data_IF_355558665728
#
_entry.id   IF_355558665728
#
_cell.length_a   1.000
_cell.length_b   1.000
_cell.length_c   1.000
_cell.angle_alpha   90.00
_cell.angle_beta   90.00
_cell.angle_gamma   90.00
#
_symmetry.space_group_name_H-M   'P 1'
#
loop_
_entity.id
_entity.type
_entity.pdbx_description
1 polymer ?
#
# COMPACT_ATOMS: atom_id res chain seq x y z
N UNK A 1 -4.52 -42.29 2.18
CA UNK A 1 -4.21 -40.82 2.35
C UNK A 1 -2.55 -40.81 2.23
N UNK A 2 -1.92 -40.31 1.49
CA UNK A 2 -0.45 -40.29 1.14
C UNK A 2 0.02 -39.16 1.74
N UNK A 3 0.85 -39.01 2.46
CA UNK A 3 1.57 -37.53 2.74
C UNK A 3 3.11 -37.76 1.72
N UNK A 4 2.70 -35.88 0.99
CA UNK A 4 4.53 -35.81 0.44
C UNK A 4 5.02 -34.97 1.28
N UNK A 5 6.56 -35.38 0.62
CA UNK A 5 7.82 -34.09 2.00
C UNK A 5 7.36 -33.06 0.95
N UNK A 6 8.01 -31.91 1.46
CA UNK A 6 7.98 -30.42 0.86
C UNK A 6 10.28 -30.46 0.44
N UNK A 7 10.24 -29.97 -0.82
CA UNK A 7 11.41 -29.94 -1.57
C UNK A 7 11.36 -28.54 -1.27
N UNK A 8 13.05 -28.06 -1.21
CA UNK A 8 13.53 -27.26 -1.25
C UNK A 8 13.83 -26.79 -3.24
N UNK A 9 13.31 -25.67 -3.62
CA UNK A 9 13.73 -25.57 -5.38
C UNK A 9 14.79 -24.42 -5.00
N UNK A 10 15.26 -24.25 -6.29
CA UNK A 10 16.02 -23.34 -6.56
C UNK A 10 15.54 -21.87 -6.60
N UNK A 11 15.71 -20.45 -5.91
CA UNK A 11 14.90 -19.71 -6.06
C UNK A 11 14.99 -18.71 -7.30
N UNK A 12 15.88 -19.22 -7.99
CA UNK A 12 16.33 -18.60 -9.89
C UNK A 12 15.28 -19.33 -10.80
N UNK A 13 14.69 -20.44 -10.12
CA UNK A 13 13.82 -21.21 -11.20
C UNK A 13 12.39 -20.72 -11.32
N UNK A 14 11.85 -20.03 -9.82
CA UNK A 14 10.92 -19.32 -10.23
C UNK A 14 11.43 -17.89 -10.33
N UNK A 15 12.29 -16.91 -10.00
CA UNK A 15 12.67 -15.91 -9.99
C UNK A 15 13.74 -15.57 -11.06
N UNK A 16 13.95 -15.56 -12.26
CA UNK A 16 15.48 -15.57 -12.63
C UNK A 16 15.98 -14.48 -12.35
N UNK A 17 14.95 -12.97 -12.44
CA UNK A 17 16.03 -12.08 -12.03
C UNK A 17 15.13 -11.54 -10.83
N UNK A 18 16.43 -10.48 -9.89
CA UNK A 18 15.54 -10.09 -8.78
C UNK A 18 14.79 -8.62 -8.93
N UNK A 19 15.26 -7.95 -9.53
CA UNK A 19 15.31 -6.49 -10.38
C UNK A 19 13.60 -6.84 -11.09
N UNK A 20 13.40 -8.30 -12.29
CA UNK A 20 12.20 -8.19 -13.24
C UNK A 20 11.75 -8.87 -12.65
N UNK A 21 11.53 -10.24 -11.81
CA UNK A 21 10.62 -11.36 -11.23
C UNK A 21 9.97 -11.06 -9.82
N UNK A 22 11.40 -11.68 -9.23
CA UNK A 22 11.02 -11.42 -7.71
C UNK A 22 10.83 -9.69 -6.90
N UNK A 23 10.77 -8.68 -7.21
CA UNK A 23 10.37 -7.33 -6.68
C UNK A 23 9.19 -7.06 -7.08
N UNK A 24 8.79 -7.12 -8.21
CA UNK A 24 7.39 -6.80 -9.16
C UNK A 24 6.86 -8.55 -7.93
N UNK A 25 6.73 -9.18 -8.24
CA UNK A 25 6.17 -10.34 -7.51
C UNK A 25 6.15 -10.28 -6.19
N UNK A 26 6.91 -9.46 -5.26
CA UNK A 26 6.91 -9.61 -3.82
C UNK A 26 5.92 -8.60 -3.81
N UNK A 27 5.96 -6.95 -4.31
CA UNK A 27 5.16 -6.08 -4.14
C UNK A 27 3.61 -6.56 -4.17
N UNK A 28 3.95 -7.70 -5.33
CA UNK A 28 2.21 -7.92 -5.78
C UNK A 28 1.70 -8.72 -4.76
N UNK A 29 2.48 -9.69 -3.65
CA UNK A 29 2.32 -10.46 -2.73
C UNK A 29 2.69 -9.94 -0.93
N UNK A 30 3.13 -8.46 -1.08
CA UNK A 30 3.53 -8.30 0.17
C UNK A 30 2.08 -8.66 1.25
N UNK A 31 0.70 -9.29 1.20
CA UNK A 31 0.19 -9.41 2.13
C UNK A 31 1.39 -10.56 2.97
N UNK A 32 1.62 -11.60 2.04
CA UNK A 32 2.39 -12.74 2.46
C UNK A 32 3.50 -12.52 3.60
N UNK A 33 4.24 -11.23 3.56
CA UNK A 33 5.13 -10.91 3.86
C UNK A 33 4.73 -10.57 5.16
N UNK A 34 3.81 -9.40 5.11
CA UNK A 34 2.75 -8.85 5.94
C UNK A 34 2.06 -9.64 7.74
N UNK A 35 1.84 -11.24 6.50
CA UNK A 35 1.69 -12.49 7.63
C UNK A 35 2.54 -12.93 8.73
N UNK A 36 3.95 -12.66 8.25
CA UNK A 36 4.92 -13.48 8.99
C UNK A 36 5.48 -12.60 9.68
N UNK A 37 5.41 -11.29 9.61
CA UNK A 37 6.29 -10.06 10.21
C UNK A 37 4.97 -10.20 11.44
N UNK A 38 3.42 -9.74 11.23
CA UNK A 38 2.61 -9.00 11.92
C UNK A 38 2.30 -7.85 11.34
N UNK A 39 2.85 -7.02 10.05
CA UNK A 39 2.65 -5.54 10.19
C UNK A 39 1.84 -5.47 9.04
N UNK A 40 0.64 -5.11 8.81
CA UNK A 40 0.18 -4.77 7.41
C UNK A 40 1.43 -3.87 6.51
N UNK A 41 0.98 -4.55 4.99
CA UNK A 41 2.23 -3.33 4.40
C UNK A 41 1.24 -3.09 3.44
N UNK A 42 1.71 -1.78 2.48
CA UNK A 42 1.15 -1.40 1.69
C UNK A 42 2.11 -0.95 0.28
N UNK A 43 2.34 -1.12 -0.59
CA UNK A 43 3.22 -0.43 -1.16
C UNK A 43 3.40 0.82 -1.93
N UNK A 44 4.33 1.54 -1.57
CA UNK A 44 4.02 3.06 -1.98
C UNK A 44 4.95 3.33 -3.10
N UNK A 45 5.81 2.59 -3.51
CA UNK A 45 6.68 2.75 -4.58
C UNK A 45 8.15 1.34 -4.77
N UNK A 46 8.05 1.32 -5.77
CA UNK A 46 9.94 0.45 -6.22
C UNK A 46 10.92 1.14 -6.39
N UNK A 47 12.24 0.82 -5.98
CA UNK A 47 12.84 1.83 -6.90
C UNK A 47 13.13 3.17 -6.02
N UNK A 48 12.91 3.33 -5.22
CA UNK A 48 13.18 4.54 -4.83
C UNK A 48 13.97 5.37 -4.42
N UNK A 49 14.51 6.59 -5.34
CA UNK A 49 15.46 7.15 -5.06
C UNK A 49 16.13 7.89 -3.74
N UNK A 50 17.20 7.70 -3.17
CA UNK A 50 17.49 8.22 -1.71
C UNK A 50 18.73 8.69 -2.41
N UNK A 51 18.93 9.70 -2.42
CA UNK A 51 20.35 10.66 -2.91
C UNK A 51 21.22 10.04 -4.11
N UNK A 52 21.26 8.85 -3.79
CA UNK A 52 22.67 8.02 -4.85
C UNK A 52 22.29 6.90 -5.28
N UNK A 53 21.28 5.85 -4.34
CA UNK A 53 20.91 4.15 -4.16
C UNK A 53 19.60 4.65 -4.29
N UNK A 54 18.83 3.02 -4.76
CA UNK A 54 17.65 3.17 -4.73
C UNK A 54 17.06 1.64 -3.77
N UNK A 55 16.03 1.91 -2.79
CA UNK A 55 15.53 1.18 -1.88
C UNK A 55 14.60 0.54 -2.49
N UNK A 56 14.50 -1.33 -2.71
CA UNK A 56 14.08 -2.20 -3.70
C UNK A 56 12.31 -1.77 -3.50
N UNK A 57 11.99 -1.76 -2.32
CA UNK A 57 10.64 -1.42 -1.96
C UNK A 57 10.31 -0.53 -0.94
N UNK A 58 9.72 0.75 -1.12
CA UNK A 58 9.14 1.28 0.19
C UNK A 58 7.64 1.23 0.08
N UNK A 59 7.33 0.86 1.10
CA UNK A 59 6.06 0.56 1.79
C UNK A 59 5.02 1.25 3.28
N UNK A 60 3.99 1.47 3.35
CA UNK A 60 3.73 1.99 4.83
C UNK A 60 2.88 0.76 5.47
N UNK A 61 2.74 0.94 6.89
CA UNK A 61 1.92 0.51 7.45
C UNK A 61 0.38 1.54 7.69
N UNK A 62 -0.73 0.86 6.57
CA UNK A 62 -1.68 1.53 6.92
C UNK A 62 -2.67 1.68 7.72
N UNK A 63 -2.22 1.40 9.01
CA UNK A 63 -2.33 2.18 10.59
C UNK A 63 -2.36 2.86 11.22
N UNK A 64 -0.87 3.33 11.49
CA UNK A 64 -0.12 4.00 12.06
C UNK A 64 0.45 4.86 10.88
N UNK A 65 0.39 4.84 9.84
CA UNK A 65 1.24 5.19 8.36
C UNK A 65 2.60 5.40 8.75
N UNK A 66 3.09 4.67 9.49
CA UNK A 66 4.89 4.17 10.05
C UNK A 66 5.44 3.98 8.18
N UNK A 67 6.20 4.37 8.28
CA UNK A 67 7.47 3.98 6.60
C UNK A 67 7.78 2.47 6.79
N UNK A 68 7.83 1.51 5.84
CA UNK A 68 8.61 0.47 6.14
C UNK A 68 9.31 0.76 5.09
N UNK A 69 10.87 -0.01 4.97
CA UNK A 69 11.61 -0.03 4.28
C UNK A 69 12.12 -2.00 3.71
N UNK A 70 11.73 -2.38 2.70
CA UNK A 70 12.14 -3.53 2.36
C UNK A 70 13.30 -3.71 1.37
N UNK A 71 14.14 -4.44 1.75
CA UNK A 71 15.37 -4.78 0.97
C UNK A 71 15.44 -6.30 0.73
N UNK A 72 15.35 -6.73 -0.33
CA UNK A 72 14.85 -8.11 -0.98
C UNK A 72 16.24 -8.50 -2.16
N UNK A 73 16.88 -9.92 -1.83
CA UNK A 73 17.71 -10.48 -2.36
C UNK A 73 17.38 -12.23 -3.16
N UNK A 74 18.23 -12.43 -3.86
CA UNK A 74 17.76 -13.88 -4.49
C UNK A 74 19.03 -14.98 -4.02
N UNK A 75 20.11 -13.77 -3.65
CA UNK A 75 21.19 -14.50 -3.22
C UNK A 75 21.20 -14.28 -1.88
N UNK A 76 22.76 -15.19 -0.92
CA UNK A 76 23.35 -14.77 0.15
C UNK A 76 23.34 -13.52 0.74
N UNK A 77 23.26 -12.91 2.11
CA UNK A 77 23.16 -11.76 2.50
C UNK A 77 24.61 -11.17 2.97
N UNK A 78 24.85 -9.63 2.38
CA UNK A 78 25.90 -9.33 1.65
C UNK A 78 26.18 -8.05 2.25
N UNK A 79 27.33 -7.63 3.21
CA UNK A 79 27.52 -6.63 3.55
C UNK A 79 27.25 -4.78 3.10
N UNK A 80 26.70 -4.95 1.45
CA UNK A 80 26.20 -4.03 0.36
C UNK A 80 24.89 -3.56 0.91
N UNK A 81 23.81 -4.97 0.73
CA UNK A 81 22.27 -4.31 1.61
C UNK A 81 22.36 -4.28 2.53
N UNK A 82 23.19 -4.69 3.44
CA UNK A 82 23.51 -4.20 5.09
C UNK A 82 23.31 -2.69 5.21
N UNK A 83 24.53 -2.35 4.29
CA UNK A 83 25.22 -1.06 4.25
C UNK A 83 23.94 0.18 3.70
N UNK A 84 23.06 -0.23 2.87
CA UNK A 84 22.22 0.20 2.12
C UNK A 84 20.65 0.24 3.51
N UNK A 85 20.58 -0.56 3.92
CA UNK A 85 19.83 -1.01 4.94
C UNK A 85 19.88 0.39 5.91
N UNK A 86 21.25 0.76 6.59
CA UNK A 86 21.99 1.73 7.04
C UNK A 86 21.84 2.57 7.04
N UNK A 87 22.03 3.13 5.66
CA UNK A 87 21.91 4.65 4.73
C UNK A 87 20.24 5.07 4.86
N UNK A 88 19.54 4.26 4.12
CA UNK A 88 18.23 4.62 4.47
C UNK A 88 17.33 4.95 5.49
N UNK A 89 17.74 4.58 6.84
CA UNK A 89 17.35 4.93 8.16
C UNK A 89 17.54 5.97 8.02
N UNK A 90 18.83 6.46 7.57
CA UNK A 90 18.45 7.98 7.92
C UNK A 90 18.54 9.10 6.90
N UNK A 91 17.62 8.44 5.51
CA UNK A 91 18.05 9.07 4.66
C UNK A 91 16.21 9.27 4.37
N UNK A 92 14.96 8.34 5.07
CA UNK A 92 14.15 7.84 4.26
C UNK A 92 13.23 7.57 5.88
N UNK A 93 13.62 8.53 6.84
CA UNK A 93 13.17 8.01 8.25
C UNK A 93 11.97 6.73 8.36
N UNK A 94 12.08 5.53 7.54
CA UNK A 94 12.01 4.77 7.69
C UNK A 94 12.08 4.10 9.53
N UNK A 95 10.76 3.33 9.76
CA UNK A 95 11.09 3.16 11.22
C UNK A 95 10.77 1.65 10.91
N UNK A 96 10.48 0.98 10.11
CA UNK A 96 10.57 -0.74 10.10
C UNK A 96 11.44 -0.54 8.94
N UNK A 97 12.36 -2.07 8.64
CA UNK A 97 13.42 -2.50 8.15
C UNK A 97 13.25 -3.63 7.91
N UNK A 98 12.99 -4.37 7.01
CA UNK A 98 12.69 -6.23 6.40
C UNK A 98 13.77 -5.97 5.04
N UNK A 99 14.76 -6.77 5.64
CA UNK A 99 15.72 -7.28 4.87
C UNK A 99 15.04 -8.71 4.69
N UNK A 100 14.95 -9.10 2.84
CA UNK A 100 14.54 -10.86 2.82
C UNK A 100 15.26 -11.07 1.97
N UNK A 101 16.11 -12.46 2.44
CA UNK A 101 16.91 -13.23 1.34
C UNK A 101 17.14 -14.64 1.37
N UNK A 102 17.68 -15.17 0.71
CA UNK A 102 17.65 -16.62 0.52
C UNK A 102 18.18 -17.05 1.34
N UNK A 103 19.55 -16.74 2.17
CA UNK A 103 19.85 -17.45 2.83
C UNK A 103 20.80 -15.90 4.18
N UNK A 104 21.05 -16.29 5.23
CA UNK A 104 21.67 -15.42 6.00
C UNK A 104 22.43 -15.71 6.18
N UNK A 105 23.52 -14.90 6.60
CA UNK A 105 25.19 -15.15 7.50
C UNK A 105 24.48 -14.62 8.97
N UNK A 106 25.62 -15.56 9.48
CA UNK A 106 25.08 -15.18 11.02
C UNK A 106 26.21 -14.08 11.69
N UNK A 107 27.06 -13.57 11.10
CA UNK A 107 27.28 -11.59 11.45
C UNK A 107 25.98 -11.29 10.49
N UNK A 108 25.27 -11.26 9.82
CA UNK A 108 24.52 -9.99 9.44
C UNK A 108 23.18 -10.61 10.53
N UNK A 109 22.78 -11.85 11.01
CA UNK A 109 21.47 -11.86 12.08
C UNK A 109 21.98 -11.24 13.31
N UNK A 110 23.13 -11.23 13.73
CA UNK A 110 24.11 -10.63 15.03
C UNK A 110 23.67 -9.18 14.75
N UNK A 111 24.34 -8.46 13.68
CA UNK A 111 23.88 -6.97 13.11
C UNK A 111 22.99 -6.86 13.66
N UNK A 112 21.77 -7.28 12.72
CA UNK A 112 20.00 -6.74 12.79
C UNK A 112 19.34 -7.30 14.72
N UNK A 113 19.73 -8.02 15.58
CA UNK A 113 19.45 -8.17 17.05
C UNK A 113 19.97 -7.35 17.36
N UNK A 114 21.34 -7.24 17.27
CA UNK A 114 22.22 -5.76 17.86
C UNK A 114 21.20 -4.49 17.41
N UNK A 115 21.16 -4.42 16.51
CA UNK A 115 20.03 -2.99 15.96
C UNK A 115 18.83 -3.09 16.48
N UNK A 116 18.30 -4.53 17.03
CA UNK A 116 17.22 -4.58 17.82
C UNK A 116 17.26 -3.97 19.39
N UNK A 117 18.51 -4.53 19.74
CA UNK A 117 18.29 -4.07 20.86
C UNK A 117 19.06 -2.58 21.61
N UNK A 118 19.60 -1.68 20.55
CA UNK A 118 20.22 -1.00 20.69
C UNK A 118 19.50 0.45 19.96
N UNK A 119 18.48 0.43 19.60
CA UNK A 119 17.52 1.11 18.82
C UNK A 119 16.19 1.32 19.94
N UNK A 120 15.31 2.83 19.94
CA UNK A 120 14.72 3.02 20.55
C UNK A 120 13.20 3.11 19.76
N UNK A 121 11.69 2.51 20.34
CA UNK A 121 10.82 2.91 19.27
C UNK A 121 10.75 3.98 18.35
N UNK A 122 10.22 4.40 17.41
CA UNK A 122 9.63 3.36 16.68
C UNK A 122 9.47 2.12 15.97
N UNK A 123 12.04 2.25 16.31
CA UNK A 123 12.66 1.76 15.36
C UNK A 123 12.63 -0.21 14.87
N UNK A 124 12.15 -0.84 14.38
CA UNK A 124 12.30 -2.35 13.87
C UNK A 124 12.59 -2.99 13.13
N UNK A 125 13.64 -3.60 12.99
CA UNK A 125 14.48 -4.75 12.04
C UNK A 125 13.98 -6.46 12.20
N UNK A 126 13.94 -6.66 10.46
CA UNK A 126 13.78 -7.79 10.53
C UNK A 126 14.42 -8.42 9.61
N UNK A 127 14.81 -9.87 9.74
CA UNK A 127 15.69 -10.29 9.16
C UNK A 127 14.65 -11.98 8.20
N UNK A 128 14.23 -11.79 7.16
CA UNK A 128 13.12 -12.61 6.61
C UNK A 128 13.72 -13.47 5.36
N UNK A 129 13.69 -14.79 6.02
CA UNK A 129 14.68 -15.63 4.77
C UNK A 129 12.89 -16.36 3.98
N UNK A 130 13.26 -15.79 2.42
CA UNK A 130 12.77 -16.70 1.60
C UNK A 130 13.21 -17.79 0.91
N UNK A 131 11.81 -18.66 0.47
CA UNK A 131 12.27 -19.94 0.06
C UNK A 131 11.33 -20.59 -1.04
N UNK A 132 11.39 -21.62 -1.67
CA UNK A 132 10.05 -21.45 -2.89
C UNK A 132 10.10 -23.40 -2.76
N UNK A 133 9.14 -23.75 -2.13
CA UNK A 133 9.00 -25.25 -2.14
C UNK A 133 7.91 -25.75 -2.76
N UNK A 134 8.40 -27.57 -3.17
CA UNK A 134 7.08 -27.91 -3.75
C UNK A 134 6.58 -29.48 -2.61
N UNK A 135 5.78 -30.05 -3.20
CA UNK A 135 5.31 -31.11 -2.29
C UNK A 135 5.72 -32.22 -3.07
N UNK A 136 7.03 -33.22 -3.47
CA UNK A 136 7.47 -34.31 -3.42
C UNK A 136 8.35 -33.59 -4.78
N UNK A 137 8.44 -34.77 -5.38
CA UNK A 137 9.53 -34.62 -6.81
C UNK A 137 9.00 -34.89 -8.37
N UNK A 138 7.24 -34.52 -8.02
CA UNK A 138 6.61 -34.06 -8.82
C UNK A 138 6.38 -33.17 -9.88
N UNK A 139 6.66 -32.60 -10.88
CA UNK A 139 6.74 -31.24 -11.33
C UNK A 139 5.26 -30.86 -11.85
N UNK A 140 4.08 -31.41 -11.36
CA UNK A 140 2.53 -31.07 -11.45
C UNK A 140 2.13 -30.27 -9.87
N UNK A 141 2.52 -30.53 -9.04
CA UNK A 141 2.72 -29.32 -8.17
C UNK A 141 3.20 -27.90 -7.91
N UNK A 142 2.17 -27.00 -7.86
CA UNK A 142 2.60 -25.69 -7.53
C UNK A 142 3.77 -25.31 -7.24
N UNK A 143 4.18 -24.56 -7.34
CA UNK A 143 5.81 -23.78 -6.44
C UNK A 143 4.69 -23.20 -5.40
N UNK A 144 5.23 -23.30 -3.98
CA UNK A 144 4.79 -22.23 -2.87
C UNK A 144 5.89 -21.52 -1.99
N UNK A 145 5.75 -20.32 -2.48
CA UNK A 145 6.58 -19.80 -1.84
C UNK A 145 6.36 -19.43 -0.49
N UNK A 146 7.68 -19.24 0.43
CA UNK A 146 7.43 -19.34 1.87
C UNK A 146 8.56 -18.56 2.54
N UNK A 147 7.99 -17.50 3.76
CA UNK A 147 8.70 -16.46 4.53
C UNK A 147 8.78 -17.29 5.63
N UNK A 148 9.77 -17.03 6.06
CA UNK A 148 10.59 -17.32 7.61
C UNK A 148 11.54 -16.26 8.20
N UNK A 149 10.57 -15.65 9.45
CA UNK A 149 11.56 -14.51 10.23
C UNK A 149 12.55 -15.33 11.50
N UNK A 150 14.03 -14.55 10.84
CA UNK A 150 14.95 -15.31 11.41
C UNK A 150 15.00 -14.47 12.89
N UNK A 151 15.05 -13.26 12.10
CA UNK A 151 15.33 -11.97 13.35
C UNK A 151 14.37 -11.00 13.47
N UNK A 152 13.74 -10.64 14.66
CA UNK A 152 12.86 -9.33 14.87
C UNK A 152 13.42 -8.92 16.53
N UNK A 153 12.39 -7.62 16.53
CA UNK A 153 12.47 -6.89 17.72
C UNK A 153 11.93 -8.30 19.04
N UNK A 154 12.59 -7.66 20.30
CA UNK A 154 12.01 -8.76 21.49
C UNK A 154 10.62 -8.17 21.85
N UNK A 155 10.18 -9.04 22.05
CA UNK A 155 8.83 -9.13 22.62
C UNK A 155 7.48 -8.85 21.64
N UNK A 156 8.05 -9.01 20.60
CA UNK A 156 6.96 -8.41 19.06
C UNK A 156 5.68 -9.20 19.29
N UNK A 157 5.82 -10.89 19.81
CA UNK A 157 4.54 -11.57 19.55
C UNK A 157 3.82 -11.50 20.63
N UNK A 158 3.78 -10.15 21.82
CA UNK A 158 3.25 -9.62 22.82
C UNK A 158 2.35 -8.72 22.42
N UNK A 159 3.24 -7.67 21.25
CA UNK A 159 2.74 -6.66 20.75
C UNK A 159 1.83 -7.14 19.68
N UNK A 160 2.01 -8.08 18.98
CA UNK A 160 1.38 -8.17 17.63
C UNK A 160 0.36 -9.14 18.10
N UNK A 161 -0.07 -10.17 19.51
CA UNK A 161 -0.87 -9.94 19.86
C UNK A 161 -1.80 -9.04 20.02
N UNK A 162 -1.53 -8.06 21.06
CA UNK A 162 -2.07 -6.95 20.77
C UNK A 162 -3.10 -6.36 19.68
N UNK A 163 -2.08 -6.31 19.11
CA UNK A 163 -1.78 -5.55 17.28
C UNK A 163 -2.69 -6.25 16.21
N UNK A 164 -2.74 -7.72 16.93
CA UNK A 164 -3.37 -8.49 16.14
C UNK A 164 -5.11 -9.05 16.54
N UNK A 165 -5.25 -8.73 17.59
CA UNK A 165 -6.75 -8.31 18.05
C UNK A 165 -6.97 -7.38 17.01
N UNK A 166 -6.49 -5.64 16.92
CA UNK A 166 -7.02 -4.74 16.15
C UNK A 166 -6.31 -5.07 14.70
N UNK A 167 -5.85 -6.16 14.24
CA UNK A 167 -5.45 -6.46 12.71
C UNK A 167 -6.93 -7.26 12.42
N UNK A 168 -7.24 -8.46 13.51
CA UNK A 168 -8.34 -8.90 12.90
C UNK A 168 -9.85 -7.77 12.63
N UNK A 169 -9.66 -6.85 13.67
CA UNK A 169 -10.61 -5.56 12.86
C UNK A 169 -10.20 -4.78 11.57
N UNK A 170 -8.74 -5.22 11.02
CA UNK A 170 -8.44 -4.52 9.67
C UNK A 170 -8.88 -5.87 8.64
N UNK A 171 -8.44 -6.99 8.90
CA UNK A 171 -8.94 -7.72 8.07
C UNK A 171 -10.79 -8.20 7.89
N UNK A 172 -11.27 -7.45 9.32
CA UNK A 172 -12.47 -7.05 9.07
C UNK A 172 -12.78 -5.49 8.61
N UNK A 173 -11.79 -4.96 7.86
CA UNK A 173 -11.46 -3.19 7.45
C UNK A 173 -11.56 -3.52 5.74
N UNK A 174 -10.72 -4.56 5.39
CA UNK A 174 -10.50 -4.61 4.24
C UNK A 174 -11.82 -5.39 3.40
N UNK A 175 -12.51 -6.69 4.43
CA UNK A 175 -13.59 -6.71 4.01
C UNK A 175 -14.90 -5.70 4.12
N UNK A 176 -14.36 -4.59 4.63
CA UNK A 176 -15.77 -4.10 5.24
C UNK A 176 -15.60 -3.08 3.86
N UNK A 177 -14.49 -2.69 3.13
CA UNK A 177 -14.20 -2.03 2.27
C UNK A 177 -14.58 -2.85 1.53
N UNK A 178 -14.06 -3.82 1.02
CA UNK A 178 -14.78 -4.74 -0.38
C UNK A 178 -16.12 -4.74 -0.37
N UNK A 179 -17.11 -5.06 1.02
CA UNK A 179 -18.39 -5.37 0.87
C UNK A 179 -19.52 -3.81 0.79
N UNK A 180 -18.49 -2.45 1.25
CA UNK A 180 -18.86 -1.30 1.26
C UNK A 180 -18.34 -0.84 -1.02
N UNK A 181 -18.05 -1.11 -0.94
CA UNK A 181 -17.68 -0.92 -2.66
C UNK A 181 -18.49 -2.16 -3.13
N UNK A 182 -18.72 -3.26 -3.02
CA UNK A 182 -19.46 -3.61 -3.26
C UNK A 182 -21.24 -3.82 -3.34
N UNK A 183 -21.68 -2.75 -1.98
CA UNK A 183 -22.68 -2.15 -2.18
C UNK A 183 -22.74 -1.31 -3.00
N UNK A 184 -22.48 -0.43 -3.18
CA UNK A 184 -21.67 1.07 -4.11
C UNK A 184 -22.04 0.12 -5.54
N UNK A 185 -21.10 -0.50 -5.92
CA UNK A 185 -21.29 -0.75 -6.91
C UNK A 185 -22.44 -1.77 -7.79
N UNK A 186 -22.87 -2.43 -7.00
CA UNK A 186 -24.58 -2.82 -7.06
C UNK A 186 -25.44 -2.06 -7.40
N UNK A 187 -25.55 -0.52 -6.45
CA UNK A 187 -26.07 0.82 -6.99
C UNK A 187 -25.91 1.19 -7.90
N UNK A 188 -24.38 1.73 -8.23
CA UNK A 188 -23.78 2.58 -9.68
C UNK A 188 -23.13 1.50 -10.03
N UNK A 189 -23.69 0.76 -10.85
CA UNK A 189 -22.25 -0.34 -11.63
C UNK A 189 -21.62 0.49 -12.87
N UNK A 190 -21.58 1.49 -12.87
CA UNK A 190 -21.49 2.36 -14.24
C UNK A 190 -20.27 3.70 -13.81
N UNK A 191 -20.04 4.32 -12.19
CA UNK A 191 -18.93 4.69 -11.81
C UNK A 191 -17.46 4.63 -11.98
N UNK A 192 -17.47 3.30 -12.71
CA UNK A 192 -15.91 2.89 -12.67
C UNK A 192 -15.33 2.18 -11.52
N UNK A 193 -16.07 1.38 -10.20
CA UNK A 193 -15.35 0.60 -8.83
C UNK A 193 -15.55 -0.37 -9.57
N UNK A 194 -14.34 -0.93 -9.59
CA UNK A 194 -13.61 -2.38 -9.80
C UNK A 194 -14.83 -3.60 -8.64
N UNK A 195 -15.44 -4.51 -9.10
CA UNK A 195 -15.58 -5.85 -8.81
C UNK A 195 -15.04 -6.28 -7.95
N UNK A 196 -15.06 -6.39 -6.23
CA UNK A 196 -13.80 -7.00 -5.44
C UNK A 196 -13.04 -6.16 -5.13
N UNK A 197 -13.20 -4.86 -5.56
CA UNK A 197 -12.28 -3.69 -4.97
C UNK A 197 -12.10 -3.01 -3.57
N UNK A 198 -11.25 -3.55 -2.54
CA UNK A 198 -10.54 -3.56 -1.24
C UNK A 198 -10.21 -2.28 -0.70
N UNK A 199 -9.55 -1.34 -1.90
CA UNK A 199 -8.93 -0.09 -1.58
C UNK A 199 -9.63 0.51 -0.98
N UNK A 200 -8.96 1.62 0.15
CA UNK A 200 -9.51 3.17 0.62
C UNK A 200 -10.11 3.90 -0.42
N UNK A 201 -9.63 4.13 -1.36
CA UNK A 201 -9.60 5.24 -1.90
C UNK A 201 -10.15 4.67 -3.63
N UNK A 202 -11.31 5.27 -4.50
CA UNK A 202 -11.09 4.69 -5.87
C UNK A 202 -10.69 6.05 -6.71
N UNK A 203 -9.68 6.03 -7.50
CA UNK A 203 -9.69 7.10 -8.14
C UNK A 203 -10.27 7.04 -10.11
N UNK A 204 -10.56 8.00 -10.53
CA UNK A 204 -11.04 7.99 -11.62
C UNK A 204 -10.45 8.97 -12.69
N UNK A 205 -9.83 8.85 -13.47
CA UNK A 205 -9.22 9.80 -14.28
C UNK A 205 -10.35 10.79 -15.08
N UNK A 206 -9.55 12.38 -15.17
CA UNK A 206 -10.24 13.29 -15.96
C UNK A 206 -9.84 13.17 -17.15
N UNK A 207 -10.39 13.04 -18.02
CA UNK A 207 -10.11 12.89 -19.58
C UNK A 207 -9.55 14.04 -19.90
N UNK A 208 -8.59 14.33 -20.81
CA UNK A 208 -7.82 15.08 -21.21
C UNK A 208 -7.08 15.85 -20.29
N UNK A 209 -6.96 15.46 -19.24
CA UNK A 209 -6.26 16.51 -18.03
C UNK A 209 -5.69 15.66 -17.32
N UNK A 210 -4.75 15.78 -16.44
CA UNK A 210 -3.67 15.36 -15.24
C UNK A 210 -4.22 15.20 -14.12
N UNK A 211 -5.67 15.50 -13.53
CA UNK A 211 -6.33 15.13 -12.45
C UNK A 211 -7.14 14.12 -12.66
N UNK A 212 -6.73 13.82 -11.50
CA UNK A 212 -7.62 12.15 -10.69
C UNK A 212 -8.52 12.71 -9.63
N UNK A 213 -10.19 12.39 -9.89
CA UNK A 213 -10.92 12.39 -9.13
C UNK A 213 -11.32 11.31 -8.23
N UNK A 214 -10.71 11.30 -6.70
CA UNK A 214 -10.87 10.27 -6.25
C UNK A 214 -12.05 10.38 -4.59
N UNK A 215 -12.32 9.35 -4.88
CA UNK A 215 -13.31 9.23 -3.71
C UNK A 215 -12.86 8.43 -2.65
N UNK A 216 -13.07 8.17 -1.53
CA UNK A 216 -12.86 7.71 -0.48
C UNK A 216 -13.71 6.81 0.41
N UNK A 217 -13.68 5.83 1.15
CA UNK A 217 -14.06 5.46 2.16
C UNK A 217 -13.25 5.32 3.40
N UNK A 218 -13.53 5.90 4.55
CA UNK A 218 -13.09 5.58 5.94
C UNK A 218 -13.94 5.76 7.06
N UNK A 219 -13.68 5.09 8.09
CA UNK A 219 -14.20 4.94 9.65
C UNK A 219 -15.79 5.66 9.48
N UNK A 220 -15.32 7.30 9.48
CA UNK A 220 -15.90 8.31 9.76
C UNK A 220 -16.67 9.24 8.93
N UNK A 221 -16.47 8.57 7.85
CA UNK A 221 -16.87 9.06 6.70
C UNK A 221 -16.29 8.48 5.44
N UNK A 222 -17.01 9.54 4.01
CA UNK A 222 -16.98 9.31 2.92
C UNK A 222 -17.10 10.76 2.51
N UNK A 223 -15.49 10.58 1.23
CA UNK A 223 -15.40 11.94 0.80
C UNK A 223 -14.98 12.11 -1.11
N UNK A 224 -14.85 13.00 -1.34
CA UNK A 224 -14.16 13.16 -3.03
C UNK A 224 -13.45 14.26 -2.92
N UNK A 225 -11.93 14.07 -3.57
CA UNK A 225 -11.21 15.46 -3.70
C UNK A 225 -10.26 15.21 -4.93
N UNK A 226 -9.91 15.99 -5.61
CA UNK A 226 -9.10 16.26 -6.94
C UNK A 226 -7.48 15.70 -6.07
N UNK A 227 -6.68 15.23 -6.96
CA UNK A 227 -5.70 15.11 -6.44
C UNK A 227 -4.21 15.06 -7.75
N UNK A 228 -3.22 15.00 -8.21
CA UNK A 228 -2.41 14.57 -9.37
C UNK A 228 -2.43 13.57 -9.94
N UNK A 229 -2.28 13.25 -11.19
CA UNK A 229 -2.01 12.03 -11.40
C UNK A 229 -0.70 11.23 -11.39
N UNK A 230 -0.60 10.22 -11.53
CA UNK A 230 0.24 9.18 -10.82
C UNK A 230 2.34 9.36 -11.71
N UNK A 231 2.19 10.85 -12.53
CA UNK A 231 3.12 10.75 -12.95
C UNK A 231 3.26 12.57 -12.90
N UNK A 232 2.59 13.14 -12.18
CA UNK A 232 2.64 14.72 -12.61
C UNK A 232 3.20 15.14 -11.00
N UNK A 233 3.67 16.62 -11.05
CA UNK A 233 3.77 16.78 -9.59
C UNK A 233 2.45 17.67 -8.95
N UNK A 234 1.99 17.75 -7.76
CA UNK A 234 1.13 18.58 -7.20
C UNK A 234 1.07 19.86 -7.75
N UNK A 235 2.49 20.99 -7.82
CA UNK A 235 2.92 21.68 -8.51
C UNK A 235 2.48 22.07 -10.08
N UNK A 236 2.45 21.02 -10.77
CA UNK A 236 2.17 21.29 -12.16
C UNK A 236 0.59 20.90 -12.75
N UNK A 237 -0.19 20.69 -11.76
CA UNK A 237 -1.20 20.08 -11.88
C UNK A 237 -2.25 21.43 -10.99
N UNK A 238 -1.83 22.04 -9.88
CA UNK A 238 -1.99 23.27 -9.64
C UNK A 238 -2.55 24.47 -10.52
N UNK A 239 -2.39 24.64 -11.28
CA UNK A 239 -2.85 25.59 -12.18
C UNK A 239 -4.16 25.44 -13.01
N UNK A 240 -3.83 24.11 -13.04
CA UNK A 240 -5.43 23.33 -14.35
C UNK A 240 -6.29 23.41 -13.18
N UNK A 241 -6.45 22.67 -11.79
CA UNK A 241 -7.47 22.78 -10.64
C UNK A 241 -7.67 24.50 -10.73
N UNK A 242 -7.17 25.36 -10.20
CA UNK A 242 -7.50 26.66 -10.10
C UNK A 242 -8.30 27.48 -11.14
N UNK A 243 -8.70 26.21 -12.47
CA UNK A 243 -9.08 27.35 -13.63
C UNK A 243 -10.47 27.25 -12.90
N UNK A 244 -11.02 25.73 -11.96
CA UNK A 244 -12.08 25.05 -11.72
C UNK A 244 -12.55 25.88 -10.46
N UNK A 245 -11.62 26.54 -9.47
CA UNK A 245 -11.27 26.93 -7.93
C UNK A 245 -12.89 27.31 -7.86
N UNK A 246 -13.56 28.48 -8.80
CA UNK A 246 -14.66 29.44 -8.33
C UNK A 246 -15.83 28.23 -8.78
N UNK A 247 -15.79 27.52 -9.89
CA UNK A 247 -16.92 26.65 -9.89
C UNK A 247 -17.24 25.30 -8.71
N UNK A 248 -15.85 25.06 -8.79
CA UNK A 248 -15.72 24.18 -7.64
C UNK A 248 -16.12 24.47 -6.24
N UNK A 249 -15.78 25.51 -5.72
CA UNK A 249 -16.11 26.62 -4.15
C UNK A 249 -18.31 26.96 -4.56
N UNK A 250 -18.09 27.63 -5.65
CA UNK A 250 -19.64 27.88 -5.55
C UNK A 250 -20.53 26.88 -5.85
N UNK A 251 -20.56 25.76 -6.79
CA UNK A 251 -21.20 24.37 -7.10
C UNK A 251 -21.46 23.55 -6.29
N UNK A 252 -20.01 23.70 -5.76
CA UNK A 252 -20.21 21.97 -5.18
C UNK A 252 -19.56 22.60 -3.76
N UNK A 253 -19.26 23.20 -3.24
CA UNK A 253 -19.42 24.18 -1.77
C UNK A 253 -18.02 23.36 -1.02
N UNK A 254 -16.90 23.31 -1.53
CA UNK A 254 -15.61 22.37 -1.52
C UNK A 254 -15.01 23.44 -0.26
N UNK A 255 -13.74 22.43 0.00
CA UNK A 255 -12.51 23.14 0.64
C UNK A 255 -11.39 23.09 -0.53
N UNK A 256 -11.15 24.17 -0.83
CA UNK A 256 -10.00 23.98 -1.61
C UNK A 256 -8.63 23.85 -0.77
N UNK A 257 -7.80 22.88 -0.68
CA UNK A 257 -6.17 22.31 -0.38
C UNK A 257 -5.38 23.12 -1.43
N UNK A 258 -4.29 23.55 -1.22
CA UNK A 258 -2.85 23.96 -1.72
C UNK A 258 -2.27 22.74 -2.41
N UNK A 259 -0.73 23.22 -2.85
CA UNK A 259 0.15 22.08 -3.37
C UNK A 259 0.88 21.18 -2.66
N UNK A 260 0.78 21.90 -1.53
CA UNK A 260 1.52 20.96 -0.38
C UNK A 260 0.76 19.60 0.56
N UNK A 261 -0.84 19.79 0.04
CA UNK A 261 -1.94 18.60 0.63
C UNK A 261 -2.08 17.97 0.01
N UNK A 262 -1.70 17.48 -0.86
CA UNK A 262 -1.87 15.75 -2.09
C UNK A 262 -3.27 16.22 -2.66
N UNK A 263 -4.57 16.87 -1.80
CA UNK A 263 -5.58 17.14 -2.74
C UNK A 263 -6.33 18.10 -2.85
N UNK A 264 -7.40 18.38 -3.36
CA UNK A 264 -7.46 19.76 -3.80
C UNK A 264 -9.37 19.53 -3.95
N UNK A 265 -10.15 20.53 -3.50
CA UNK A 265 -11.43 20.54 -3.78
C UNK A 265 -12.01 19.45 -2.84
N UNK A 266 -11.97 19.13 -2.05
CA UNK A 266 -12.17 18.34 -0.72
C UNK A 266 -13.83 18.65 -0.78
N UNK A 267 -14.30 17.62 -0.27
CA UNK A 267 -15.55 17.77 0.52
C UNK A 267 -15.66 15.91 1.10
N UNK A 268 -16.74 16.27 2.43
CA UNK A 268 -16.71 15.06 3.05
C UNK A 268 -18.17 14.63 3.46
N UNK A 269 -18.48 13.51 4.11
CA UNK A 269 -19.42 13.35 4.32
C UNK A 269 -19.14 12.67 5.87
N UNK A 270 -20.08 12.96 6.81
CA UNK A 270 -18.88 13.45 8.36
C UNK A 270 -20.40 11.65 8.87
N UNK A 271 -20.10 10.22 9.01
CA UNK A 271 -20.94 9.58 9.04
C UNK A 271 -20.31 8.49 9.44
N UNK A 272 -21.00 7.39 10.67
CA UNK A 272 -20.13 6.47 10.95
C UNK A 272 -20.47 5.39 9.74
N UNK A 273 -19.29 4.62 8.94
CA UNK A 273 -19.70 3.95 8.16
C UNK A 273 -19.92 1.93 8.62
N UNK A 274 -19.36 1.79 9.87
CA UNK A 274 -19.24 0.79 10.68
C UNK A 274 -20.89 0.34 10.43
N UNK A 275 -21.95 1.51 10.77
CA UNK A 275 -23.07 1.34 10.71
C UNK A 275 -23.49 1.08 9.30
N UNK A 276 -23.84 -0.09 9.20
CA UNK A 276 -24.45 -0.74 7.49
C UNK A 276 -25.86 0.10 7.12
N UNK A 277 -26.43 1.02 8.04
CA UNK A 277 -27.67 1.49 7.87
C UNK A 277 -27.51 3.10 7.50
N UNK A 278 -26.33 3.12 8.04
CA UNK A 278 -25.54 4.12 6.78
C UNK A 278 -25.23 4.62 5.42
N UNK A 279 -24.82 3.10 4.86
CA UNK A 279 -24.28 3.24 3.59
C UNK A 279 -25.28 3.51 2.60
N UNK A 280 -26.84 3.34 2.14
CA UNK A 280 -27.16 3.63 1.34
C UNK A 280 -27.03 5.28 0.75
N UNK A 281 -26.97 6.18 2.69
CA UNK A 281 -26.89 7.68 2.01
C UNK A 281 -25.76 7.74 1.76
N UNK A 282 -24.61 6.94 2.15
CA UNK A 282 -22.96 7.19 1.82
C UNK A 282 -22.45 7.00 0.42
N UNK A 283 -22.89 6.14 0.17
CA UNK A 283 -23.19 5.48 -1.31
C UNK A 283 -23.62 6.94 -2.91
N UNK A 284 -25.42 7.11 -2.20
CA UNK A 284 -26.03 7.85 -3.01
C UNK A 284 -25.70 9.42 -3.04
N UNK A 285 -24.57 9.82 -1.93
CA UNK A 285 -23.57 11.27 -1.85
C UNK A 285 -22.34 10.72 -2.58
N UNK A 286 -21.57 9.78 -2.58
CA UNK A 286 -20.39 9.60 -3.23
C UNK A 286 -20.58 9.29 -4.55
N UNK A 287 -21.79 9.09 -5.51
CA UNK A 287 -22.12 9.23 -6.83
C UNK A 287 -22.76 10.76 -6.88
N UNK A 288 -23.39 11.36 -5.94
CA UNK A 288 -23.59 12.68 -6.39
C UNK A 288 -22.96 13.42 -6.37
N UNK A 289 -21.74 13.41 -5.95
CA UNK A 289 -20.55 14.38 -5.12
C UNK A 289 -19.12 14.19 -6.92
N UNK A 290 -19.26 12.58 -7.35
CA UNK A 290 -18.62 12.01 -8.22
C UNK A 290 -18.98 12.61 -9.83
N UNK A 291 -20.54 12.90 -9.80
CA UNK A 291 -21.40 13.12 -10.89
C UNK A 291 -21.17 14.95 -11.04
N UNK A 292 -21.47 15.15 -10.07
CA UNK A 292 -21.07 16.95 -9.39
C UNK A 292 -19.33 17.36 -10.05
N UNK A 293 -18.55 17.01 -9.64
CA UNK A 293 -17.59 17.03 -9.53
C UNK A 293 -16.66 17.05 -11.21
N UNK A 294 -17.11 15.84 -12.11
CA UNK A 294 -17.29 15.81 -13.65
C UNK A 294 -17.81 16.52 -13.97
N UNK A 295 -18.90 16.93 -13.73
CA UNK A 295 -19.91 18.06 -14.21
C UNK A 295 -19.22 19.06 -14.39
N UNK A 296 -18.37 19.83 -13.26
CA UNK A 296 -18.02 20.91 -13.05
C UNK A 296 -16.49 20.86 -14.23
N UNK A 297 -16.09 19.99 -13.75
CA UNK A 297 -14.91 19.34 -14.75
C UNK A 297 -14.86 19.52 -16.14
N UNK A 298 -16.01 19.32 -17.05
CA UNK A 298 -16.16 18.85 -18.46
C UNK A 298 -17.42 20.27 -18.87
N UNK A 299 -17.67 20.91 -17.97
CA UNK A 299 -18.62 21.93 -18.20
C UNK A 299 -17.66 23.15 -18.68
N UNK A 300 -16.95 23.40 -17.84
CA UNK A 300 -15.84 24.35 -18.36
C UNK A 300 -14.81 24.05 -19.42
N UNK A 301 -14.30 23.12 -19.72
CA UNK A 301 -13.70 22.31 -20.81
C UNK A 301 -14.30 22.71 -22.29
N UNK A 302 -15.65 23.12 -22.36
CA UNK A 302 -16.74 23.61 -23.51
C UNK A 302 -16.94 24.95 -24.25
N UNK A 303 -16.55 25.91 -22.89
CA UNK A 303 -16.11 27.55 -22.81
C UNK A 303 -14.71 28.00 -23.36
N UNK A 304 -14.03 27.69 -23.51
CA UNK A 304 -12.80 27.65 -24.35
C UNK A 304 -12.13 27.64 -25.48
N UNK A 305 -13.52 26.82 -26.13
CA UNK A 305 -13.34 26.44 -27.83
C UNK A 305 -14.04 26.99 -28.58
#
# INVERSE_FOLDING_TARGET
>A
MEFGELKDMDLREAWPSEAHDFTPWLVDNLERLSRVIGIPLEAEGTEVAVEGFAADILARNPMDGSSVLIENQLEGTDHRHLGQVLTYLAGLEAQTVIWVAREFHGAHLSAIRWLNEHTVEPFAFFAVRVRVVRIGDNTSSPAAPLFEVLERPSGWERQFRASAQEASALSESGQFRREFWQHYTNRYPDDGVRVGYAGSNVWHPVIDTSILLSQYVAVFGVGVYLRSGWNESSEQVFPIVENYAEALQHELEVELGNSSDGWWALKTLRIDSRDRANWPQMVDWLHENLVAYRRVLTADAKADN
#
